data_IF_488128094825
#
_entry.id   IF_488128094825
#
_cell.length_a   1.000
_cell.length_b   1.000
_cell.length_c   1.000
_cell.angle_alpha   90.00
_cell.angle_beta   90.00
_cell.angle_gamma   90.00
#
_symmetry.space_group_name_H-M   'P 1'
#
loop_
_entity.id
_entity.type
_entity.pdbx_description
1 polymer ?
#
# COMPACT_ATOMS: atom_id res chain seq x y z
N UNK A 1 29.93 8.98 63.61
CA UNK A 1 29.91 7.66 62.47
C UNK A 1 28.87 7.00 61.76
N UNK A 2 28.52 7.92 60.60
CA UNK A 2 28.24 7.38 59.37
C UNK A 2 27.18 6.44 59.32
N UNK A 3 26.08 6.76 59.14
CA UNK A 3 25.07 5.49 58.71
C UNK A 3 25.64 4.94 57.03
N UNK A 4 25.06 3.82 56.95
CA UNK A 4 25.30 2.50 55.73
C UNK A 4 24.84 3.14 54.59
N UNK A 5 26.25 3.49 53.62
CA UNK A 5 26.07 4.21 52.67
C UNK A 5 25.54 2.49 51.69
N UNK A 6 24.80 2.04 51.76
CA UNK A 6 24.05 0.83 51.21
C UNK A 6 22.29 0.76 50.93
N UNK A 7 22.73 2.14 49.64
CA UNK A 7 21.65 2.11 48.82
C UNK A 7 22.12 2.71 47.28
N UNK A 8 22.89 1.68 46.68
CA UNK A 8 23.54 1.79 45.50
C UNK A 8 22.29 1.74 44.42
N UNK A 9 21.84 2.69 43.75
CA UNK A 9 21.87 2.48 41.88
C UNK A 9 20.23 2.39 41.80
N UNK A 10 18.82 2.50 42.17
CA UNK A 10 17.70 2.44 41.40
C UNK A 10 18.30 2.62 40.33
N UNK A 11 18.08 1.63 39.41
CA UNK A 11 17.67 2.03 37.91
C UNK A 11 17.04 3.08 37.34
N UNK A 12 18.06 4.05 36.51
CA UNK A 12 18.00 4.79 35.33
C UNK A 12 17.23 3.68 34.57
N UNK A 13 15.51 3.77 34.33
CA UNK A 13 14.77 2.77 33.37
C UNK A 13 13.53 3.35 32.61
N UNK A 14 13.75 3.10 31.06
CA UNK A 14 12.53 3.77 30.22
C UNK A 14 11.80 4.44 30.03
N UNK A 15 11.71 5.12 28.79
CA UNK A 15 11.50 4.30 27.60
C UNK A 15 11.30 5.74 26.60
N UNK A 16 12.52 5.02 25.31
CA UNK A 16 12.94 6.04 24.23
C UNK A 16 10.77 5.58 23.55
N UNK A 17 10.51 6.62 23.10
CA UNK A 17 8.82 6.60 22.17
C UNK A 17 9.89 6.65 20.86
N UNK A 18 10.28 5.65 20.12
CA UNK A 18 10.12 5.27 18.64
C UNK A 18 9.01 5.49 18.25
N UNK A 19 8.47 6.86 17.71
CA UNK A 19 6.97 7.00 16.62
C UNK A 19 7.77 5.98 15.41
N UNK A 20 6.87 5.05 15.33
CA UNK A 20 6.69 4.44 14.32
C UNK A 20 5.56 5.31 13.57
N UNK A 21 6.27 6.16 12.35
CA UNK A 21 5.55 6.17 11.09
C UNK A 21 5.08 5.89 10.49
N UNK A 22 3.41 5.96 9.92
CA UNK A 22 2.44 5.16 9.63
C UNK A 22 3.08 5.01 8.32
N UNK A 23 3.22 3.88 7.33
CA UNK A 23 3.82 3.65 6.26
C UNK A 23 2.69 5.01 4.83
N UNK A 24 2.04 5.28 5.22
CA UNK A 24 0.77 5.98 4.27
C UNK A 24 1.74 6.97 3.40
N UNK A 25 2.81 6.96 3.76
CA UNK A 25 3.50 8.26 2.27
C UNK A 25 4.21 7.21 1.59
N UNK A 26 4.85 6.21 1.79
CA UNK A 26 5.50 5.09 0.48
C UNK A 26 4.60 4.37 -0.43
N UNK A 27 3.37 4.15 -0.14
CA UNK A 27 2.24 3.50 -0.48
C UNK A 27 1.66 4.79 -1.92
N UNK A 28 1.37 5.82 -1.17
CA UNK A 28 0.88 7.04 -2.27
C UNK A 28 2.18 7.66 -2.90
N UNK A 29 2.99 7.56 -3.07
CA UNK A 29 4.36 7.53 -3.82
C UNK A 29 4.70 7.06 -4.98
N UNK A 30 4.33 4.96 -4.16
CA UNK A 30 4.47 4.27 -5.45
C UNK A 30 3.36 4.19 -6.37
N UNK A 31 1.73 4.62 -5.91
CA UNK A 31 0.91 4.54 -6.72
C UNK A 31 1.42 5.73 -7.88
N UNK A 32 1.62 6.20 -7.92
CA UNK A 32 1.85 7.95 -9.01
C UNK A 32 3.25 7.12 -10.15
N UNK A 33 3.99 6.14 -9.64
CA UNK A 33 5.05 5.62 -10.19
C UNK A 33 4.54 4.58 -11.49
N UNK A 34 2.82 4.24 -11.25
CA UNK A 34 2.82 2.80 -12.15
C UNK A 34 1.29 4.01 -12.50
N UNK A 35 0.69 4.67 -12.03
CA UNK A 35 -0.73 5.28 -12.16
C UNK A 35 0.01 6.86 -12.38
N UNK A 36 -0.52 7.01 -13.78
CA UNK A 36 -0.74 8.52 -13.41
C UNK A 36 -1.98 9.41 -12.98
N UNK A 37 -3.03 8.69 -13.35
CA UNK A 37 -4.11 8.57 -11.94
C UNK A 37 -4.97 7.88 -12.01
N UNK A 38 -5.51 7.55 -10.40
CA UNK A 38 -6.04 7.11 -9.51
C UNK A 38 -5.30 5.93 -9.15
N UNK A 39 -5.78 4.52 -8.32
CA UNK A 39 -4.96 4.11 -7.66
C UNK A 39 -4.70 2.36 -8.23
N UNK A 40 -3.52 1.85 -8.16
CA UNK A 40 -3.47 0.68 -8.73
C UNK A 40 -4.15 -0.52 -8.19
N UNK A 41 -4.92 -1.26 -8.71
CA UNK A 41 -5.54 -2.01 -8.79
C UNK A 41 -5.68 -3.19 -9.99
N UNK A 42 -6.05 -4.89 -9.49
CA UNK A 42 -5.47 -5.73 -10.51
C UNK A 42 -7.31 -6.49 -10.84
N UNK A 43 -7.25 -6.53 -12.21
CA UNK A 43 -9.08 -6.48 -12.48
C UNK A 43 -9.30 -7.43 -13.76
N UNK A 44 -10.37 -7.93 -13.51
CA UNK A 44 -10.79 -8.62 -14.87
C UNK A 44 -10.91 -8.27 -15.81
N UNK A 45 -10.41 -8.65 -17.37
CA UNK A 45 -10.47 -8.15 -18.80
C UNK A 45 -12.29 -8.47 -19.24
N UNK A 46 -13.02 -7.96 -18.87
CA UNK A 46 -14.54 -8.31 -19.48
C UNK A 46 -14.62 -8.56 -20.71
N UNK A 47 -14.69 -9.51 -21.11
CA UNK A 47 -14.67 -9.90 -22.64
C UNK A 47 -15.45 -8.76 -23.97
N UNK A 48 -16.28 -8.03 -23.30
CA UNK A 48 -17.25 -7.23 -24.10
C UNK A 48 -16.77 -5.68 -24.40
N UNK A 49 -15.53 -5.29 -23.32
CA UNK A 49 -14.65 -4.20 -23.85
C UNK A 49 -15.12 -3.21 -22.73
N UNK A 50 -16.85 -3.31 -21.93
CA UNK A 50 -17.48 -2.54 -21.04
C UNK A 50 -16.67 -2.77 -19.42
N UNK A 51 -16.02 -1.87 -18.98
CA UNK A 51 -15.86 -1.97 -17.36
C UNK A 51 -15.24 -3.21 -16.97
N UNK A 52 -14.16 -2.86 -16.20
CA UNK A 52 -13.20 -4.25 -15.40
C UNK A 52 -14.32 -3.89 -14.27
N UNK A 53 -15.20 -5.43 -13.90
CA UNK A 53 -16.43 -5.20 -12.84
C UNK A 53 -15.96 -5.84 -11.64
N UNK A 54 -14.64 -7.13 -11.67
CA UNK A 54 -13.83 -7.48 -11.03
C UNK A 54 -12.47 -7.22 -10.07
N UNK A 55 -12.54 -6.20 -9.55
CA UNK A 55 -11.12 -5.23 -9.48
C UNK A 55 -10.46 -6.19 -7.98
N UNK A 56 -9.33 -6.37 -7.40
CA UNK A 56 -9.36 -6.69 -6.20
C UNK A 56 -7.96 -5.86 -5.74
N UNK A 57 -7.54 -5.05 -4.77
CA UNK A 57 -6.08 -4.40 -4.40
C UNK A 57 -5.02 -5.72 -4.47
N UNK A 58 -4.05 -5.21 -5.27
CA UNK A 58 -3.09 -6.22 -5.49
C UNK A 58 -2.72 -6.54 -3.83
N UNK A 59 -2.00 -7.69 -3.73
CA UNK A 59 -1.64 -8.31 -2.65
C UNK A 59 -0.15 -7.50 -1.78
N UNK A 60 0.59 -6.83 -3.00
CA UNK A 60 2.22 -6.03 -3.14
C UNK A 60 1.76 -5.08 -3.63
N UNK A 61 2.39 -3.88 -3.00
CA UNK A 61 2.79 -2.45 -3.62
C UNK A 61 3.42 -2.48 -4.30
N UNK A 62 2.83 -2.42 -5.80
CA UNK A 62 3.65 -2.82 -7.02
C UNK A 62 5.03 -1.59 -7.02
N UNK A 63 6.54 -1.74 -7.43
CA UNK A 63 7.63 -1.13 -7.42
C UNK A 63 8.00 -0.38 -8.29
N UNK A 64 7.14 -1.48 -9.94
CA UNK A 64 7.74 -1.02 -11.46
C UNK A 64 6.30 -1.16 -11.78
N UNK A 65 6.17 -0.57 -13.35
CA UNK A 65 4.79 -1.38 -14.11
C UNK A 65 5.20 -2.91 -14.68
N UNK A 66 5.94 -3.22 -14.76
CA UNK A 66 6.48 -4.79 -14.95
C UNK A 66 6.26 -5.51 -13.83
N UNK A 67 5.99 -5.07 -12.59
CA UNK A 67 6.21 -5.69 -11.11
C UNK A 67 4.83 -5.94 -11.16
N UNK A 68 4.30 -5.08 -11.90
CA UNK A 68 3.00 -4.51 -11.53
C UNK A 68 1.85 -5.77 -12.18
N UNK A 69 2.46 -5.74 -13.20
CA UNK A 69 1.48 -6.56 -14.20
C UNK A 69 2.38 -7.99 -13.97
N UNK A 70 3.06 -8.26 -13.41
CA UNK A 70 3.66 -9.89 -12.90
C UNK A 70 3.12 -9.95 -11.52
N UNK A 71 2.37 -9.40 -10.87
CA UNK A 71 1.48 -9.34 -9.29
C UNK A 71 0.51 -9.48 -9.86
N UNK A 72 -0.23 -8.51 -10.57
CA UNK A 72 -1.61 -9.02 -10.82
C UNK A 72 -2.08 -10.61 -11.98
N UNK A 73 -0.58 -10.85 -12.76
CA UNK A 73 -0.75 -11.78 -13.48
C UNK A 73 -0.48 -13.25 -12.48
N UNK A 74 -0.15 -13.21 -11.28
CA UNK A 74 0.21 -13.75 -10.58
C UNK A 74 -0.75 -14.43 -9.64
N UNK A 75 -2.08 -13.61 -10.09
CA UNK A 75 -3.25 -13.89 -9.30
C UNK A 75 -4.29 -13.62 -10.64
N UNK A 76 -4.21 -13.68 -11.41
CA UNK A 76 -4.83 -14.52 -13.37
C UNK A 76 -5.69 -13.42 -13.52
N UNK A 77 -5.25 -11.90 -13.09
CA UNK A 77 -5.82 -10.58 -13.67
C UNK A 77 -4.62 -9.34 -14.03
N UNK A 78 -5.34 -8.83 -14.94
CA UNK A 78 -4.79 -7.76 -15.58
C UNK A 78 -4.23 -6.35 -14.50
N UNK A 79 -3.26 -5.82 -14.32
CA UNK A 79 -2.90 -4.65 -14.16
C UNK A 79 -3.44 -3.50 -14.48
N UNK A 80 -4.69 -2.58 -13.85
CA UNK A 80 -4.88 -1.40 -14.39
C UNK A 80 -5.16 0.09 -13.05
N UNK A 81 -5.36 0.73 -13.68
CA UNK A 81 -5.41 2.18 -12.68
C UNK A 81 -6.40 2.56 -12.66
N UNK A 82 -6.90 2.60 -11.85
CA UNK A 82 -8.45 2.63 -10.95
C UNK A 82 -8.51 4.23 -10.10
N UNK A 83 -10.20 4.67 -10.51
CA UNK A 83 -10.63 5.79 -9.89
C UNK A 83 -11.60 5.03 -9.24
N UNK A 84 -11.85 4.40 -8.18
CA UNK A 84 -12.85 4.17 -7.19
C UNK A 84 -13.87 5.38 -7.34
N UNK A 85 -14.87 5.36 -8.19
CA UNK A 85 -15.79 6.48 -7.41
C UNK A 85 -17.12 5.13 -6.51
N UNK A 86 -17.51 5.89 -5.54
CA UNK A 86 -17.70 5.76 -4.17
C UNK A 86 -19.53 5.80 -4.46
N UNK A 87 -20.23 5.83 -5.94
CA UNK A 87 -21.35 6.20 -6.35
C UNK A 87 -21.65 4.67 -7.06
N UNK A 88 -20.72 3.65 -7.40
CA UNK A 88 -21.50 2.27 -7.75
C UNK A 88 -21.74 2.61 -9.30
N UNK A 89 -21.05 3.61 -10.21
CA UNK A 89 -21.82 3.28 -11.36
C UNK A 89 -20.73 3.23 -12.54
N UNK A 90 -19.59 2.70 -11.97
CA UNK A 90 -18.47 2.51 -12.96
C UNK A 90 -17.03 2.64 -12.64
N UNK A 91 -16.83 1.58 -12.78
CA UNK A 91 -14.74 1.62 -12.24
C UNK A 91 -14.37 1.92 -13.67
N UNK A 92 -13.87 3.44 -13.33
CA UNK A 92 -12.93 3.86 -14.63
C UNK A 92 -11.44 3.94 -14.16
N UNK A 93 -11.13 2.61 -15.29
CA UNK A 93 -9.81 2.04 -14.98
C UNK A 93 -8.98 2.56 -16.53
N UNK A 94 -7.34 2.49 -16.53
CA UNK A 94 -6.67 3.38 -17.38
C UNK A 94 -5.41 2.43 -17.49
N UNK A 95 -4.56 1.94 -18.49
CA UNK A 95 -3.78 1.62 -18.72
C UNK A 95 -2.77 2.22 -17.52
N UNK A 96 -1.75 1.55 -17.00
CA UNK A 96 -0.41 2.16 -16.26
C UNK A 96 0.36 3.03 -17.40
N UNK A 97 1.18 3.36 -17.01
CA UNK A 97 2.25 4.38 -17.47
C UNK A 97 3.21 3.98 -18.67
#
# INVERSE_FOLDING_TARGET
MKASFTTLFILSGLIASCVATPAMSVERRQASLVCATGTPNCCDVDVLGVADLDCAVPPTVPTSVDDFTSICAAIGKIDMCCTIDILNQGLLCSHPI
#
